data_IF_075817812631
#
_entry.id   IF_075817812631
#
_cell.length_a   1.000
_cell.length_b   1.000
_cell.length_c   1.000
_cell.angle_alpha   90.00
_cell.angle_beta   90.00
_cell.angle_gamma   90.00
#
_symmetry.space_group_name_H-M   'P 1'
#
loop_
_entity.id
_entity.type
_entity.pdbx_description
1 polymer ?
#
# COMPACT_ATOMS: atom_id res chain seq x y z
N UNK A 1 73.78 -0.28 -26.73
CA UNK A 1 73.79 -1.53 -25.74
C UNK A 1 73.11 -1.17 -24.37
N UNK A 2 71.79 -2.32 -24.22
CA UNK A 2 71.10 -2.30 -23.28
C UNK A 2 69.65 -1.02 -23.16
N UNK A 3 68.82 -1.29 -22.63
CA UNK A 3 68.47 -3.08 -22.32
C UNK A 3 66.36 -2.76 -22.50
N UNK A 4 65.98 -3.97 -22.76
CA UNK A 4 64.65 -4.01 -23.24
C UNK A 4 63.88 -3.94 -21.85
N UNK A 5 63.14 -3.08 -21.66
CA UNK A 5 62.10 -3.48 -19.61
C UNK A 5 61.33 -4.35 -20.41
N UNK A 6 61.24 -5.78 -19.37
CA UNK A 6 59.86 -6.51 -19.95
C UNK A 6 59.16 -6.37 -18.92
N UNK A 7 57.73 -5.56 -18.90
CA UNK A 7 56.88 -5.90 -17.82
C UNK A 7 55.88 -6.88 -18.16
N UNK A 8 56.68 -7.53 -16.56
CA UNK A 8 55.33 -8.64 -16.30
C UNK A 8 54.24 -8.78 -15.81
N UNK A 9 53.11 -9.12 -16.57
CA UNK A 9 52.02 -8.89 -15.84
C UNK A 9 51.64 -9.64 -14.91
N UNK A 10 51.99 -10.10 -13.78
CA UNK A 10 51.39 -10.98 -13.11
C UNK A 10 49.45 -11.79 -13.12
N UNK A 11 48.90 -12.17 -14.01
CA UNK A 11 47.40 -12.83 -13.98
C UNK A 11 47.42 -13.73 -12.23
N UNK A 12 46.97 -13.05 -11.36
CA UNK A 12 46.68 -13.66 -10.67
C UNK A 12 44.85 -14.78 -10.31
N UNK A 13 45.59 -15.81 -10.65
CA UNK A 13 44.76 -17.33 -11.18
C UNK A 13 44.05 -17.38 -9.64
N UNK A 14 42.92 -16.58 -9.54
CA UNK A 14 41.91 -16.46 -8.78
C UNK A 14 40.90 -18.46 -9.31
N UNK A 15 41.27 -18.89 -8.51
CA UNK A 15 40.58 -20.13 -8.36
C UNK A 15 39.06 -19.95 -7.73
N UNK A 16 37.75 -20.92 -8.50
CA UNK A 16 36.66 -20.35 -8.18
C UNK A 16 36.47 -20.53 -6.08
N UNK A 17 37.16 -21.60 -5.60
CA UNK A 17 37.12 -21.69 -4.44
C UNK A 17 37.22 -20.57 -3.15
N UNK A 18 38.67 -19.90 -3.94
CA UNK A 18 38.63 -18.78 -3.18
C UNK A 18 37.93 -17.28 -3.27
N UNK A 19 36.95 -17.34 -4.31
CA UNK A 19 36.27 -16.17 -4.80
C UNK A 19 35.12 -17.01 -3.97
N UNK A 20 34.47 -17.49 -3.64
CA UNK A 20 33.14 -18.48 -2.45
C UNK A 20 33.74 -17.92 -1.30
N UNK A 21 35.09 -17.67 -0.69
CA UNK A 21 35.30 -17.53 0.73
C UNK A 21 35.44 -15.41 0.85
N UNK A 22 35.52 -15.12 0.09
CA UNK A 22 35.13 -13.69 -0.35
C UNK A 22 33.99 -13.07 0.06
N UNK A 23 33.11 -14.22 -1.03
CA UNK A 23 31.30 -13.59 -0.84
C UNK A 23 30.95 -14.08 0.59
N UNK A 24 31.24 -14.88 1.14
CA UNK A 24 31.01 -15.32 2.37
C UNK A 24 31.37 -14.35 4.02
N UNK A 25 32.61 -14.07 3.58
CA UNK A 25 33.03 -12.88 4.63
C UNK A 25 32.00 -11.38 4.38
N UNK A 26 31.66 -11.20 3.23
CA UNK A 26 30.65 -9.75 2.46
C UNK A 26 29.23 -9.77 3.69
N UNK A 27 28.89 -11.25 3.36
CA UNK A 27 27.40 -11.25 4.12
C UNK A 27 27.22 -11.21 5.72
N UNK A 28 28.58 -11.58 5.94
CA UNK A 28 29.03 -11.29 7.67
C UNK A 28 28.48 -10.19 8.41
N UNK A 29 29.23 -8.86 7.43
CA UNK A 29 29.38 -7.23 7.83
C UNK A 29 28.52 -6.50 7.69
N UNK A 30 27.16 -7.00 6.83
CA UNK A 30 25.97 -6.56 6.79
C UNK A 30 25.04 -7.36 7.62
N UNK A 31 25.23 -7.29 8.59
CA UNK A 31 24.23 -7.92 9.51
C UNK A 31 24.03 -6.55 10.72
N UNK A 32 23.62 -5.48 9.99
CA UNK A 32 23.44 -4.42 11.01
C UNK A 32 22.56 -5.15 11.84
N UNK A 33 22.58 -4.55 13.49
CA UNK A 33 21.99 -4.58 14.28
C UNK A 33 19.99 -4.69 14.07
N UNK A 34 19.61 -5.57 13.72
CA UNK A 34 18.01 -5.13 13.54
C UNK A 34 17.91 -3.33 13.41
N UNK A 35 16.99 -3.35 12.62
CA UNK A 35 16.43 -2.00 12.35
C UNK A 35 14.86 -2.66 13.63
N UNK A 36 15.11 -1.62 14.53
CA UNK A 36 14.18 -2.31 15.08
C UNK A 36 12.68 -1.85 14.58
N UNK A 37 11.67 -2.85 13.92
CA UNK A 37 10.54 -3.09 13.46
C UNK A 37 10.11 -2.32 14.50
N UNK A 38 9.66 -0.76 15.19
CA UNK A 38 8.98 -0.13 15.89
C UNK A 38 7.83 -0.99 15.59
N UNK A 39 7.14 -1.83 16.23
CA UNK A 39 5.81 -2.09 16.07
C UNK A 39 4.70 -1.03 16.36
N UNK A 40 4.55 -0.17 15.25
CA UNK A 40 3.94 0.89 15.72
C UNK A 40 2.22 0.07 15.44
N UNK A 41 1.72 0.21 16.26
CA UNK A 41 0.13 -0.51 16.65
C UNK A 41 -0.84 0.71 16.01
N UNK A 42 -1.38 0.42 15.80
CA UNK A 42 -2.61 1.39 15.31
C UNK A 42 -2.97 2.12 16.76
N UNK A 43 -3.00 3.28 17.09
CA UNK A 43 -4.04 3.74 18.21
C UNK A 43 -5.46 3.81 17.61
N UNK A 44 -6.48 4.20 18.68
CA UNK A 44 -7.62 4.65 18.29
C UNK A 44 -7.88 5.82 17.64
N UNK A 45 -7.17 6.57 17.94
CA UNK A 45 -6.76 7.63 16.45
C UNK A 45 -6.61 7.89 15.05
N UNK A 46 -5.74 6.97 14.92
CA UNK A 46 -5.21 6.15 13.93
C UNK A 46 -7.02 5.46 13.40
N UNK A 47 -7.33 4.72 13.79
CA UNK A 47 -8.68 3.40 13.47
C UNK A 47 -9.55 4.40 13.40
N UNK A 48 -9.78 5.43 13.80
CA UNK A 48 -10.68 6.73 13.65
C UNK A 48 -10.10 7.84 12.26
N UNK A 49 -9.39 7.87 12.27
CA UNK A 49 -8.57 8.27 10.70
C UNK A 49 -8.47 7.83 9.33
N UNK A 50 -8.39 6.73 9.51
CA UNK A 50 -8.50 5.78 8.64
C UNK A 50 -10.08 5.63 8.03
N UNK A 51 -10.90 5.11 8.76
CA UNK A 51 -12.54 5.11 8.95
C UNK A 51 -13.15 6.54 8.01
N UNK A 52 -12.89 8.01 8.67
CA UNK A 52 -12.63 8.70 8.12
C UNK A 52 -12.27 8.80 6.52
N UNK A 53 -11.37 8.70 6.47
CA UNK A 53 -10.78 8.46 5.01
C UNK A 53 -11.11 7.50 4.07
N UNK A 54 -11.42 6.27 4.14
CA UNK A 54 -12.17 5.61 3.70
C UNK A 54 -13.48 6.33 3.66
N UNK A 55 -14.10 6.84 3.85
CA UNK A 55 -15.83 7.07 4.02
C UNK A 55 -15.36 8.21 3.20
N UNK A 56 -14.14 9.19 2.92
CA UNK A 56 -14.38 10.31 1.91
C UNK A 56 -13.91 9.49 0.10
N UNK A 57 -12.81 8.33 0.49
CA UNK A 57 -13.06 7.53 -0.38
C UNK A 57 -14.26 6.58 -0.95
N UNK A 58 -14.75 6.76 -0.31
CA UNK A 58 -16.32 5.87 -0.59
C UNK A 58 -17.49 6.79 0.13
N UNK A 59 -18.14 7.48 0.30
CA UNK A 59 -19.13 7.99 0.65
C UNK A 59 -20.40 7.21 0.96
N UNK A 60 -21.48 7.68 1.93
CA UNK A 60 -22.76 7.14 1.86
C UNK A 60 -23.15 8.00 0.84
N UNK A 61 -24.30 7.21 -0.33
CA UNK A 61 -25.18 7.99 -1.07
C UNK A 61 -26.37 7.83 -1.22
N UNK A 62 -27.57 7.62 -1.90
CA UNK A 62 -28.81 7.46 -2.11
C UNK A 62 -29.15 6.21 -2.56
N UNK A 63 -27.54 5.40 -2.66
CA UNK A 63 -27.56 4.46 -4.00
C UNK A 63 -27.23 3.09 -2.82
N UNK A 64 -26.22 3.62 -1.95
CA UNK A 64 -25.12 2.90 -1.62
C UNK A 64 -24.38 3.12 -0.04
N UNK A 65 -24.29 2.37 0.29
CA UNK A 65 -23.26 2.52 2.22
C UNK A 65 -22.53 2.80 1.90
N UNK A 66 -21.78 3.96 2.91
CA UNK A 66 -20.21 4.07 2.67
C UNK A 66 -19.52 3.22 2.87
N UNK A 67 -18.28 3.19 3.26
CA UNK A 67 -17.08 2.42 3.79
C UNK A 67 -17.03 2.03 4.82
N UNK A 68 -17.48 2.88 5.77
CA UNK A 68 -17.78 2.33 7.20
C UNK A 68 -19.12 1.33 7.47
N UNK A 69 -19.91 1.82 6.50
CA UNK A 69 -21.16 1.26 7.61
C UNK A 69 -21.51 -0.58 6.54
N UNK A 70 -20.21 -0.35 5.69
CA UNK A 70 -19.50 -1.91 5.15
C UNK A 70 -18.34 -2.43 5.75
N UNK A 71 -18.03 -2.08 7.04
CA UNK A 71 -16.96 -2.19 7.69
C UNK A 71 -15.20 -2.39 6.46
N UNK A 72 -15.14 -1.52 6.12
CA UNK A 72 -14.25 -1.82 5.09
C UNK A 72 -12.97 -1.68 5.89
N UNK A 73 -12.83 -0.73 6.82
CA UNK A 73 -11.27 -0.61 7.82
C UNK A 73 -11.20 -1.50 8.49
N UNK A 74 -11.86 -2.29 8.95
CA UNK A 74 -11.78 -4.06 9.24
C UNK A 74 -10.87 -4.73 8.32
N UNK A 75 -11.25 -4.60 7.44
CA UNK A 75 -10.76 -5.26 6.11
C UNK A 75 -9.19 -4.77 6.27
N UNK A 76 -8.79 -3.67 5.59
CA UNK A 76 -7.64 -2.98 6.18
C UNK A 76 -6.64 -3.40 7.10
N UNK A 77 -6.99 -3.28 8.34
CA UNK A 77 -6.90 -3.94 9.32
C UNK A 77 -6.25 -5.57 9.83
N UNK A 78 -7.06 -6.10 8.87
CA UNK A 78 -6.95 -7.42 8.91
C UNK A 78 -5.40 -7.90 7.66
N UNK A 79 -5.58 -7.27 6.61
CA UNK A 79 -4.24 -6.84 5.83
C UNK A 79 -3.42 -6.56 6.55
N UNK A 80 -3.33 -5.52 6.66
CA UNK A 80 -1.80 -4.75 8.14
C UNK A 80 -1.61 -5.97 9.09
N UNK A 81 -2.52 -6.57 9.74
CA UNK A 81 -1.86 -7.68 10.41
C UNK A 81 -1.27 -8.69 9.47
N UNK A 82 -1.42 -9.16 8.54
CA UNK A 82 -0.52 -10.23 7.68
C UNK A 82 0.58 -9.48 6.87
N UNK A 83 0.41 -7.95 6.35
CA UNK A 83 1.27 -7.21 5.93
C UNK A 83 2.13 -5.77 6.54
N UNK A 84 3.24 -6.40 7.10
CA UNK A 84 4.13 -5.52 7.84
C UNK A 84 4.08 -4.27 6.81
N UNK A 85 4.61 -4.31 5.78
CA UNK A 85 4.97 -2.79 4.87
C UNK A 85 3.23 -1.92 4.69
N UNK A 86 2.28 -2.57 4.38
CA UNK A 86 1.26 -2.32 4.27
C UNK A 86 0.79 -1.50 5.42
N UNK A 87 0.99 -2.49 6.62
CA UNK A 87 0.68 -1.75 8.23
C UNK A 87 1.81 -0.55 8.52
N UNK A 88 3.16 -0.47 8.04
CA UNK A 88 3.74 0.60 8.41
C UNK A 88 3.26 2.20 7.66
N UNK A 89 2.93 1.81 6.09
CA UNK A 89 2.89 2.54 5.46
C UNK A 89 1.27 3.27 5.61
N UNK A 90 0.45 2.41 6.17
CA UNK A 90 -0.92 2.91 7.03
C UNK A 90 -0.64 3.97 7.97
N UNK A 91 -0.44 3.40 8.82
CA UNK A 91 0.15 4.18 10.10
C UNK A 91 0.74 5.71 9.39
N UNK A 92 1.87 5.45 8.89
CA UNK A 92 2.24 6.59 8.87
C UNK A 92 1.61 7.61 7.87
N UNK A 93 0.91 6.91 6.92
CA UNK A 93 -0.26 8.05 6.61
C UNK A 93 -1.24 8.64 7.70
N UNK A 94 -1.72 7.66 8.42
CA UNK A 94 -2.82 7.98 9.39
C UNK A 94 -2.19 9.09 10.49
N UNK A 95 -1.09 9.06 10.87
CA UNK A 95 -0.05 9.90 11.18
C UNK A 95 -0.27 11.44 10.48
N UNK A 96 0.46 11.01 9.38
CA UNK A 96 0.13 12.43 8.35
C UNK A 96 -0.89 13.09 8.31
N UNK A 97 -2.25 12.64 8.37
CA UNK A 97 -3.32 13.02 7.91
C UNK A 97 -3.80 13.72 9.64
N UNK A 98 -3.10 13.28 10.56
CA UNK A 98 -3.00 13.99 12.11
C UNK A 98 -2.90 14.50 12.20
N UNK A 99 -1.34 14.98 11.06
CA UNK A 99 -0.49 16.01 11.99
C UNK A 99 -0.71 17.40 10.43
N UNK A 100 -1.98 17.12 9.65
CA UNK A 100 -2.39 18.32 8.53
C UNK A 100 -2.63 19.37 9.75
N UNK A 101 -2.11 20.65 8.39
CA UNK A 101 -2.19 22.27 8.59
C UNK A 101 -3.00 22.95 8.11
N UNK A 102 -3.90 23.35 8.37
CA UNK A 102 -3.98 24.47 10.09
C UNK A 102 -4.84 23.10 10.62
N UNK A 103 -5.72 21.92 10.86
CA UNK A 103 -6.39 21.03 11.23
C UNK A 103 -6.25 19.70 10.65
N UNK A 104 -6.34 18.73 11.82
CA UNK A 104 -5.99 16.94 11.22
C UNK A 104 -7.35 16.88 10.35
N UNK A 105 -7.19 15.80 9.44
CA UNK A 105 -8.01 15.40 8.77
C UNK A 105 -9.56 15.01 8.83
N UNK A 106 -9.48 14.64 10.37
CA UNK A 106 -10.90 14.20 10.99
C UNK A 106 -11.77 15.60 11.40
N UNK A 107 -10.97 16.84 11.10
CA UNK A 107 -11.87 18.17 11.57
C UNK A 107 -11.97 18.77 10.04
N UNK A 108 -11.65 18.28 9.16
CA UNK A 108 -11.75 18.83 7.86
C UNK A 108 -13.33 18.90 7.42
N UNK A 109 -14.05 19.62 6.94
CA UNK A 109 -15.32 19.31 6.07
C UNK A 109 -15.32 18.28 5.12
N UNK A 110 -16.78 17.64 4.76
CA UNK A 110 -16.12 16.59 3.40
C UNK A 110 -16.00 17.30 2.50
N UNK A 111 -16.31 18.45 2.11
CA UNK A 111 -15.96 18.89 0.70
C UNK A 111 -14.04 19.46 0.78
N UNK A 112 -13.57 19.77 2.07
CA UNK A 112 -12.37 19.54 2.05
C UNK A 112 -11.16 18.48 1.85
N UNK A 113 -12.28 17.46 2.67
CA UNK A 113 -11.25 15.40 2.33
C UNK A 113 -11.41 15.63 0.83
N UNK A 114 -12.53 15.66 0.27
CA UNK A 114 -12.94 15.66 -1.31
C UNK A 114 -11.43 16.37 -1.83
N UNK A 115 -11.38 17.57 -1.65
CA UNK A 115 -10.15 18.15 -2.11
C UNK A 115 -8.82 17.81 -2.32
N UNK A 116 -8.48 17.04 -0.89
CA UNK A 116 -7.22 16.95 -0.49
C UNK A 116 -6.95 15.17 -1.07
N UNK A 117 -8.41 14.77 -1.20
CA UNK A 117 -8.08 13.40 -2.17
C UNK A 117 -7.60 13.25 -3.93
N UNK A 118 -8.43 14.48 -4.00
CA UNK A 118 -8.66 15.03 -5.79
C UNK A 118 -6.77 15.66 -5.44
N UNK A 119 -6.59 16.35 -4.62
CA UNK A 119 -5.01 16.68 -4.87
C UNK A 119 -3.86 15.74 -4.75
N UNK A 120 -4.42 14.14 -3.91
CA UNK A 120 -3.44 13.27 -4.10
C UNK A 120 -3.59 11.93 -5.26
N UNK A 121 -4.46 11.88 -6.07
CA UNK A 121 -4.80 11.53 -6.84
C UNK A 121 -3.99 12.19 -8.36
N UNK A 122 -4.10 13.74 -8.24
CA UNK A 122 -3.23 13.94 -9.22
C UNK A 122 -1.70 14.43 -8.82
N UNK A 123 -1.10 13.93 -7.69
CA UNK A 123 0.22 13.35 -7.34
C UNK A 123 1.05 12.78 -7.95
N UNK A 124 2.08 13.92 -8.51
CA UNK A 124 3.04 12.79 -9.54
C UNK A 124 4.04 11.97 -8.57
N UNK A 125 4.10 12.42 -7.14
CA UNK A 125 5.11 12.18 -6.12
C UNK A 125 4.92 11.06 -5.45
N UNK A 126 6.12 10.36 -5.34
CA UNK A 126 6.21 9.01 -4.76
C UNK A 126 5.96 9.27 -3.38
N UNK A 127 5.26 9.77 -2.72
CA UNK A 127 5.15 9.69 -1.39
C UNK A 127 4.67 9.14 -0.78
N UNK A 128 4.87 8.25 0.67
CA UNK A 128 4.17 6.88 1.19
C UNK A 128 2.65 7.53 1.56
N UNK A 129 1.97 8.52 1.60
CA UNK A 129 0.67 8.72 1.60
C UNK A 129 0.03 8.62 0.05
N UNK A 130 0.69 9.31 -0.91
CA UNK A 130 0.24 9.17 -2.13
C UNK A 130 0.27 7.79 -2.52
N UNK A 131 1.23 7.09 -2.67
CA UNK A 131 0.87 5.65 -2.85
C UNK A 131 -0.06 4.81 -1.91
N UNK A 132 -0.29 5.29 -0.93
CA UNK A 132 -1.42 4.64 0.05
C UNK A 132 -2.24 4.95 -0.16
N UNK A 133 -3.07 5.98 -0.88
CA UNK A 133 -3.75 6.59 -1.42
C UNK A 133 -4.68 5.64 -2.91
N UNK A 134 -3.48 5.58 -3.48
CA UNK A 134 -3.63 4.50 -4.78
C UNK A 134 -4.01 3.25 -4.44
N UNK A 135 -3.14 2.75 -3.20
CA UNK A 135 -3.31 1.51 -2.98
C UNK A 135 -4.93 1.23 -2.38
N UNK A 136 -5.41 2.00 -1.30
CA UNK A 136 -6.22 2.44 -0.39
C UNK A 136 -8.02 2.28 -1.50
N UNK A 137 -7.51 3.39 -2.07
CA UNK A 137 -8.33 3.44 -3.42
C UNK A 137 -9.04 2.39 -3.89
N UNK A 138 -8.33 1.59 -4.92
CA UNK A 138 -8.11 0.30 -5.13
C UNK A 138 -8.76 -0.99 -4.27
N UNK A 139 -8.51 -1.23 -3.29
CA UNK A 139 -8.52 -2.00 -2.49
C UNK A 139 -10.18 -2.14 -1.63
N UNK A 140 -10.64 -0.27 -1.66
CA UNK A 140 -11.68 0.24 -1.39
C UNK A 140 -12.86 -0.21 -2.22
N UNK A 141 -12.74 0.04 -2.97
CA UNK A 141 -13.55 -0.15 -4.22
C UNK A 141 -13.83 -1.49 -4.67
N UNK A 142 -12.09 -2.32 -4.52
CA UNK A 142 -12.80 -4.22 -4.72
C UNK A 142 -13.77 -4.67 -3.40
N UNK A 143 -13.64 -3.97 -2.20
CA UNK A 143 -14.19 -4.72 -1.36
C UNK A 143 -15.29 -4.40 -1.41
N UNK A 144 -15.86 -2.91 -1.70
CA UNK A 144 -16.93 -2.29 -1.88
C UNK A 144 -18.08 -2.95 -3.36
N UNK A 145 -17.32 -2.98 -4.13
CA UNK A 145 -18.35 -3.73 -4.76
C UNK A 145 -18.31 -5.64 -5.07
N UNK A 146 -17.42 -5.57 -4.26
CA UNK A 146 -17.44 -7.63 -4.08
C UNK A 146 -18.56 -7.45 -2.68
N UNK A 147 -19.13 -6.51 -1.92
CA UNK A 147 -19.96 -7.02 -1.09
C UNK A 147 -21.50 -7.02 -1.55
N UNK A 148 -22.21 -7.62 -1.17
CA UNK A 148 -23.37 -8.33 -1.89
C UNK A 148 -24.71 -6.66 -1.66
N UNK A 149 -24.34 -6.16 -0.49
CA UNK A 149 -25.17 -5.13 0.42
C UNK A 149 -25.14 -3.85 -1.23
N UNK A 150 -24.32 -3.87 -1.46
CA UNK A 150 -23.62 -2.33 -2.57
C UNK A 150 -24.47 -2.77 -3.67
N UNK A 151 -25.56 -4.04 -4.00
CA UNK A 151 -25.84 -4.57 -5.40
C UNK A 151 -27.52 -4.56 -5.13
N UNK A 152 -27.83 -4.18 -4.23
CA UNK A 152 -29.55 -4.44 -3.87
C UNK A 152 -30.02 -3.70 -4.74
N UNK A 153 -29.70 -1.93 -5.04
CA UNK A 153 -30.55 -1.15 -5.48
C UNK A 153 -30.85 -0.92 -7.07
N UNK A 154 -29.71 -2.09 -7.60
CA UNK A 154 -29.00 -2.04 -8.97
C UNK A 154 -29.75 -3.02 -9.74
N UNK A 155 -31.14 -3.21 -9.15
CA UNK A 155 -32.32 -4.31 -10.15
C UNK A 155 -31.06 -5.17 -11.05
N UNK A 156 -29.97 -5.89 -10.48
CA UNK A 156 -29.23 -6.81 -11.68
C UNK A 156 -28.97 -8.26 -10.63
N UNK A 157 -30.30 -8.81 -10.91
CA UNK A 157 -30.24 -9.98 -10.24
C UNK A 157 -29.10 -11.03 -10.80
N UNK A 158 -28.83 -10.75 -11.76
CA UNK A 158 -27.95 -11.75 -12.44
C UNK A 158 -26.74 -10.60 -13.50
N UNK A 159 -25.76 -11.42 -13.33
CA UNK A 159 -24.27 -11.03 -14.14
C UNK A 159 -24.88 -10.94 -15.26
N UNK A 160 -24.56 -10.03 -15.98
CA UNK A 160 -25.05 -9.48 -17.66
C UNK A 160 -24.52 -10.58 -17.95
N UNK A 161 -25.03 -11.86 -18.67
CA UNK A 161 -24.40 -12.85 -19.39
C UNK A 161 -23.87 -12.31 -21.05
N UNK A 162 -22.73 -12.32 -21.95
CA UNK A 162 -22.80 -11.90 -22.65
C UNK A 162 -23.33 -12.34 -24.09
N UNK A 163 -24.19 -12.00 -24.91
CA UNK A 163 -24.93 -12.51 -25.90
C UNK A 163 -24.22 -13.48 -26.07
N UNK A 164 -24.77 -14.64 -26.53
CA UNK A 164 -24.29 -15.79 -27.09
C UNK A 164 -23.46 -17.10 -26.33
N UNK A 165 -23.72 -17.10 -24.89
CA UNK A 165 -23.59 -17.96 -24.06
C UNK A 165 -24.56 -18.48 -23.31
N UNK A 166 -25.05 -18.84 -23.55
CA UNK A 166 -26.77 -19.89 -23.11
C UNK A 166 -25.98 -20.13 -21.57
N UNK A 167 -26.33 -20.41 -20.04
CA UNK A 167 -25.65 -21.61 -19.34
C UNK A 167 -25.78 -22.71 -19.59
N UNK A 168 -24.72 -23.84 -18.91
CA UNK A 168 -24.34 -24.82 -19.35
C UNK A 168 -25.54 -25.79 -18.28
N UNK A 169 -26.16 -25.27 -17.62
CA UNK A 169 -26.92 -26.23 -16.90
C UNK A 169 -28.17 -26.39 -16.98
N UNK A 170 -28.90 -27.36 -17.15
CA UNK A 170 -30.60 -27.72 -17.20
C UNK A 170 -30.70 -28.14 -16.42
#
# INVERSE_FOLDING_TARGET
MSESDKTSTHYFSLRRRDALKLVTSFLACCALPGAAHSQHQMTAHDRSTLASFLNAIIPADEFGPSATDLDLHYEFLIIAESNSKFREIMVSTCKWLGDLKPMPFLSLRSAQQQQLLHQLAQSDQLLPHVIFYGVARNLAYYFYYANPQTRVHLSMYEAPQPRGYPPPWT
#
